data_IF_696331584517
#
_entry.id   IF_696331584517
#
_cell.length_a   1.000
_cell.length_b   1.000
_cell.length_c   1.000
_cell.angle_alpha   90.00
_cell.angle_beta   90.00
_cell.angle_gamma   90.00
#
_symmetry.space_group_name_H-M   'P 1'
#
loop_
_entity.id
_entity.type
_entity.pdbx_description
1 polymer ?
#
# COMPACT_ATOMS: atom_id res chain seq x y z
N UNK A 1 25.53 41.19 50.99
CA UNK A 1 24.91 42.73 50.52
C UNK A 1 24.92 42.44 49.23
N UNK A 2 23.78 42.73 48.25
CA UNK A 2 23.11 42.41 47.28
C UNK A 2 23.47 41.50 46.82
N UNK A 3 22.07 40.93 45.92
CA UNK A 3 21.99 40.03 44.82
C UNK A 3 21.44 40.77 43.80
N UNK A 4 20.18 39.70 42.71
CA UNK A 4 20.46 39.76 40.99
C UNK A 4 19.82 40.43 40.38
N UNK A 5 20.23 40.95 39.28
CA UNK A 5 19.05 41.05 38.11
C UNK A 5 19.47 40.70 36.55
N UNK A 6 18.25 40.89 35.75
CA UNK A 6 18.36 40.42 34.43
C UNK A 6 18.75 38.83 34.14
N UNK A 7 18.17 37.23 34.44
CA UNK A 7 17.42 36.73 33.50
C UNK A 7 16.12 37.05 33.09
N UNK A 8 16.19 38.23 32.36
CA UNK A 8 14.64 38.35 31.09
C UNK A 8 14.45 37.12 31.25
N UNK A 9 12.84 36.83 32.00
CA UNK A 9 11.57 35.98 31.49
C UNK A 9 11.45 36.21 29.95
N UNK A 10 11.67 35.82 28.58
CA UNK A 10 11.03 35.43 27.73
C UNK A 10 9.61 33.98 28.14
N UNK A 11 8.70 34.31 28.72
CA UNK A 11 7.38 33.56 28.69
C UNK A 11 7.11 33.10 26.82
N UNK A 12 6.64 32.25 26.37
CA UNK A 12 6.31 31.44 25.18
C UNK A 12 5.65 30.30 25.73
N UNK A 13 4.52 31.15 26.10
CA UNK A 13 3.20 30.07 26.34
C UNK A 13 3.04 28.52 26.11
N UNK A 14 1.69 28.02 26.49
CA UNK A 14 2.01 26.64 26.87
C UNK A 14 2.02 25.71 24.69
N UNK A 15 2.96 25.12 24.87
CA UNK A 15 2.63 24.30 23.55
C UNK A 15 1.87 23.65 23.80
N UNK A 16 0.61 23.80 22.61
CA UNK A 16 -0.28 23.20 22.16
C UNK A 16 -0.29 21.71 21.75
N UNK A 17 -0.12 20.90 22.54
CA UNK A 17 0.44 19.32 22.31
C UNK A 17 -1.18 18.57 21.87
N UNK A 18 -1.74 19.45 20.79
CA UNK A 18 -2.52 18.85 20.01
C UNK A 18 -1.90 17.77 18.90
N UNK A 19 -2.53 16.73 19.32
CA UNK A 19 -1.31 14.84 17.97
C UNK A 19 -2.20 15.89 17.00
N UNK A 20 -1.16 16.54 16.06
CA UNK A 20 -1.58 16.38 14.35
C UNK A 20 -1.99 15.00 13.59
N UNK A 21 -3.25 15.25 13.74
CA UNK A 21 -3.99 14.41 12.68
C UNK A 21 -2.58 13.34 11.44
N UNK A 22 -2.75 12.22 11.43
CA UNK A 22 -2.32 11.35 10.77
C UNK A 22 -2.43 12.00 9.53
N UNK A 23 -1.38 12.94 8.57
CA UNK A 23 -1.79 13.64 7.07
C UNK A 23 -2.02 12.41 5.90
N UNK A 24 -3.34 12.23 6.16
CA UNK A 24 -3.77 11.46 4.42
C UNK A 24 -3.35 11.97 3.49
N UNK A 25 -2.79 11.31 2.36
CA UNK A 25 -2.14 11.63 1.25
C UNK A 25 -3.10 12.52 0.72
N UNK A 26 -2.42 14.25 0.60
CA UNK A 26 -3.38 15.55 -0.59
C UNK A 26 -2.82 15.20 -1.68
N UNK A 27 -4.28 14.82 -2.36
CA UNK A 27 -4.61 15.14 -3.93
C UNK A 27 -5.92 14.61 -3.76
N UNK A 28 -6.92 15.02 -5.18
CA UNK A 28 -8.12 15.12 -5.35
C UNK A 28 -8.07 14.11 -5.84
N UNK A 29 -9.06 12.76 -5.08
CA UNK A 29 -10.27 12.08 -5.88
C UNK A 29 -9.90 10.19 -5.98
N UNK A 30 -8.74 9.85 -5.49
CA UNK A 30 -8.64 8.02 -5.82
C UNK A 30 -8.31 7.76 -4.02
N UNK A 31 -9.44 7.45 -3.63
CA UNK A 31 -9.27 6.35 -2.47
C UNK A 31 -8.37 6.06 -2.91
N UNK A 32 -7.44 5.27 -1.81
CA UNK A 32 -6.12 4.92 -1.82
C UNK A 32 -6.66 3.91 -1.96
N UNK A 33 -6.18 2.41 -2.74
CA UNK A 33 -6.70 1.25 -2.58
C UNK A 33 -5.34 0.30 -1.97
N UNK A 34 -6.03 -0.56 -0.99
CA UNK A 34 -4.64 -1.37 -0.46
C UNK A 34 -5.28 -3.06 -0.81
N UNK A 35 -5.60 -3.33 -2.32
CA UNK A 35 -6.18 -4.49 -2.82
C UNK A 35 -5.76 -4.34 -3.89
N UNK A 36 -5.38 -5.39 -4.68
CA UNK A 36 -4.97 -5.98 -5.91
C UNK A 36 -6.05 -7.16 -6.56
N UNK A 37 -6.35 -7.06 -7.49
CA UNK A 37 -7.08 -8.14 -8.51
C UNK A 37 -5.87 -9.22 -8.66
N UNK A 38 -5.97 -10.78 -9.38
CA UNK A 38 -5.21 -11.72 -9.53
C UNK A 38 -6.41 -11.98 -9.99
N UNK A 39 -5.55 -12.47 -11.73
CA UNK A 39 -6.22 -13.29 -12.75
C UNK A 39 -5.65 -13.95 -13.38
N UNK A 40 -5.86 -15.26 -14.12
CA UNK A 40 -4.84 -16.15 -15.23
C UNK A 40 -5.73 -16.41 -16.43
N UNK A 41 -5.35 -16.81 -17.13
CA UNK A 41 -5.35 -17.09 -18.79
C UNK A 41 -4.71 -18.42 -19.34
N UNK A 42 -5.49 -19.23 -19.53
CA UNK A 42 -4.68 -20.58 -19.72
C UNK A 42 -4.50 -20.50 -21.48
N UNK A 43 -3.30 -20.94 -21.64
CA UNK A 43 -2.58 -21.09 -23.27
C UNK A 43 -2.29 -22.42 -23.23
N UNK A 44 -2.22 -23.14 -24.86
CA UNK A 44 -1.55 -24.29 -24.89
C UNK A 44 -0.14 -23.86 -25.92
N UNK A 45 0.79 -22.47 -25.59
CA UNK A 45 1.44 -22.39 -25.71
C UNK A 45 2.44 -20.88 -25.81
N UNK A 46 3.47 -20.87 -25.34
CA UNK A 46 4.09 -19.12 -25.08
C UNK A 46 3.64 -18.18 -26.19
N UNK A 47 2.30 -17.69 -26.08
CA UNK A 47 2.07 -16.92 -27.02
C UNK A 47 1.59 -14.99 -26.81
N UNK A 48 1.76 -14.88 -25.22
CA UNK A 48 2.12 -13.81 -24.92
C UNK A 48 2.24 -12.29 -25.85
N UNK A 49 2.01 -11.41 -25.99
CA UNK A 49 2.30 -10.24 -26.59
C UNK A 49 1.94 -8.92 -25.63
N UNK A 50 2.59 -7.97 -26.30
CA UNK A 50 2.55 -6.28 -24.89
C UNK A 50 0.80 -6.37 -25.34
N UNK A 51 0.46 -6.58 -26.49
CA UNK A 51 -1.01 -6.17 -26.56
C UNK A 51 -2.34 -7.53 -26.17
N UNK A 52 -1.83 -8.50 -26.45
CA UNK A 52 -2.56 -10.11 -26.38
C UNK A 52 -1.93 -10.83 -25.41
N UNK A 53 -2.50 -11.90 -24.67
CA UNK A 53 -4.63 -11.71 -24.67
C UNK A 53 -4.89 -9.91 -24.07
N UNK A 54 -5.91 -9.51 -24.34
CA UNK A 54 -6.00 -7.86 -23.73
C UNK A 54 -6.46 -8.00 -22.07
N UNK A 55 -5.80 -6.69 -21.39
CA UNK A 55 -4.99 -6.26 -20.23
C UNK A 55 -6.50 -6.04 -19.97
N UNK A 56 -7.45 -7.12 -19.77
CA UNK A 56 -9.02 -6.83 -19.12
C UNK A 56 -9.62 -8.25 -18.58
N UNK A 57 -10.33 -8.45 -17.91
CA UNK A 57 -11.43 -9.26 -17.82
C UNK A 57 -12.18 -9.81 -18.77
N UNK A 58 -12.05 -11.38 -19.15
CA UNK A 58 -12.26 -11.80 -20.58
C UNK A 58 -11.31 -11.35 -21.46
N UNK A 59 -10.04 -12.23 -21.96
CA UNK A 59 -10.06 -13.46 -21.85
C UNK A 59 -9.43 -14.23 -20.28
N UNK A 60 -8.95 -12.76 -19.65
CA UNK A 60 -8.16 -13.35 -18.53
C UNK A 60 -10.03 -13.58 -17.52
N UNK A 61 -9.15 -15.14 -16.65
CA UNK A 61 -10.37 -15.34 -15.30
C UNK A 61 -9.76 -14.44 -14.09
N UNK A 62 -10.54 -13.87 -13.11
CA UNK A 62 -10.65 -13.45 -11.82
C UNK A 62 -10.99 -14.50 -11.19
N UNK A 63 -9.08 -14.79 -10.22
CA UNK A 63 -9.48 -15.45 -9.50
C UNK A 63 -9.77 -14.61 -7.82
N UNK A 64 -9.42 -13.85 -7.52
CA UNK A 64 -9.54 -13.07 -6.09
C UNK A 64 -9.00 -11.32 -6.42
N UNK A 65 -9.57 -10.78 -5.66
CA UNK A 65 -9.20 -9.43 -5.22
C UNK A 65 -8.45 -9.34 -3.76
N UNK A 66 -7.14 -9.86 -3.34
CA UNK A 66 -6.47 -9.78 -2.59
C UNK A 66 -5.68 -8.70 -1.47
N UNK A 67 -6.57 -7.93 -0.29
CA UNK A 67 -5.86 -7.45 0.20
C UNK A 67 -4.96 -7.30 1.22
N UNK A 68 -4.28 -6.44 1.60
CA UNK A 68 -2.79 -6.57 2.66
C UNK A 68 -3.38 -6.57 4.12
N UNK A 69 -3.07 -8.02 4.86
CA UNK A 69 -3.15 -7.77 6.18
C UNK A 69 -2.94 -6.48 6.88
N UNK A 70 -1.28 -6.42 6.70
CA UNK A 70 -0.09 -5.67 7.05
C UNK A 70 -0.30 -4.80 6.21
N UNK A 71 -0.65 -3.60 6.39
CA UNK A 71 -0.19 -2.29 5.71
C UNK A 71 0.90 -1.42 6.65
N UNK A 72 2.20 -1.16 5.75
CA UNK A 72 3.29 -0.39 5.72
C UNK A 72 2.99 0.99 6.31
N UNK A 73 3.42 1.73 7.64
CA UNK A 73 3.23 2.69 8.21
C UNK A 73 4.22 3.71 7.54
N UNK A 74 4.11 4.84 6.95
CA UNK A 74 4.73 6.12 6.87
C UNK A 74 4.98 6.56 7.72
N UNK A 75 6.28 6.43 8.73
CA UNK A 75 7.00 7.31 9.64
C UNK A 75 6.54 6.91 11.27
N UNK A 76 6.53 5.68 11.63
CA UNK A 76 6.77 5.39 13.21
C UNK A 76 8.11 5.43 13.91
N UNK A 77 8.95 6.30 14.16
CA UNK A 77 9.97 6.96 14.63
C UNK A 77 11.66 6.59 13.94
N UNK A 78 12.80 6.98 13.86
CA UNK A 78 13.90 6.98 13.56
C UNK A 78 14.64 6.10 12.51
N UNK A 79 13.73 4.83 12.29
CA UNK A 79 14.01 3.90 11.83
C UNK A 79 13.75 3.24 10.61
N UNK A 80 12.90 4.32 10.00
CA UNK A 80 12.01 4.06 8.36
C UNK A 80 10.92 3.81 8.24
N UNK A 81 10.34 3.31 7.05
CA UNK A 81 8.93 2.39 6.99
C UNK A 81 9.00 1.34 7.70
N UNK A 82 8.03 1.15 8.94
CA UNK A 82 7.74 -0.34 9.39
C UNK A 82 6.80 -1.36 8.61
N UNK A 83 6.69 -1.92 8.27
CA UNK A 83 6.17 -3.38 7.55
C UNK A 83 6.28 -4.79 7.64
N UNK A 84 5.31 -5.39 7.38
CA UNK A 84 5.63 -7.01 7.28
C UNK A 84 5.16 -7.51 6.00
N UNK A 85 5.93 -8.62 5.55
CA UNK A 85 5.18 -9.09 4.18
C UNK A 85 3.81 -9.97 4.60
N UNK A 86 3.13 -9.54 3.43
CA UNK A 86 1.98 -10.00 3.20
C UNK A 86 1.87 -11.50 2.17
N UNK A 87 1.49 -12.81 3.20
CA UNK A 87 1.45 -13.77 1.94
C UNK A 87 -0.44 -14.18 1.95
N UNK A 88 -0.71 -14.63 0.59
CA UNK A 88 -1.73 -15.48 0.18
C UNK A 88 -1.65 -16.57 -0.85
N UNK A 89 -2.56 -17.27 -0.24
CA UNK A 89 -2.25 -18.29 -1.26
C UNK A 89 -3.54 -18.73 -1.91
N UNK A 90 -3.70 -18.91 -3.36
CA UNK A 90 -4.59 -18.98 -4.23
C UNK A 90 -4.65 -20.15 -4.60
N UNK A 91 -6.05 -20.74 -5.04
CA UNK A 91 -6.40 -22.40 -6.14
C UNK A 91 -6.77 -21.35 -7.01
N UNK A 92 -5.72 -22.06 -8.73
CA UNK A 92 -6.40 -22.13 -9.69
C UNK A 92 -6.54 -22.76 -10.78
N UNK A 93 -7.95 -23.01 -11.46
CA UNK A 93 -8.66 -24.02 -12.07
C UNK A 93 -9.85 -24.44 -11.48
N UNK A 94 -10.31 -25.30 -12.18
CA UNK A 94 -9.60 -26.77 -12.87
C UNK A 94 -8.77 -26.45 -14.17
N UNK A 95 -7.51 -26.52 -14.38
CA UNK A 95 -6.46 -25.87 -15.42
C UNK A 95 -7.01 -27.04 -16.44
N UNK A 96 -6.54 -26.95 -18.11
CA UNK A 96 -7.15 -27.51 -18.86
C UNK A 96 -5.81 -27.39 -20.31
N UNK A 97 -5.30 -26.35 -20.38
CA UNK A 97 -4.39 -26.25 -21.67
C UNK A 97 -2.76 -26.19 -21.26
N UNK A 98 -2.34 -26.50 -21.95
CA UNK A 98 -0.99 -27.09 -21.69
C UNK A 98 -0.25 -25.93 -20.59
N UNK A 99 -0.35 -24.52 -20.68
CA UNK A 99 0.26 -23.96 -19.33
C UNK A 99 -1.09 -22.65 -18.90
N UNK A 100 -0.71 -21.60 -17.96
CA UNK A 100 -0.99 -20.08 -17.87
C UNK A 100 -0.35 -18.98 -17.99
N UNK A 101 -0.90 -18.13 -18.02
CA UNK A 101 -0.02 -16.75 -17.71
C UNK A 101 -1.07 -16.49 -16.51
N UNK A 102 -0.30 -15.24 -15.06
CA UNK A 102 -0.82 -15.03 -14.33
C UNK A 102 -0.69 -13.60 -14.29
N UNK A 103 -2.09 -12.26 -14.12
CA UNK A 103 -1.67 -10.79 -14.21
C UNK A 103 -2.41 -10.64 -12.74
#
# INVERSE_FOLDING_TARGET
HDDPDDLHLQDTGPADHRPRAPRAAPGPGRACKETFGVFYHESDADTATASSPPWMENPYVKVDTVAAEHLARPGGGPGGPSGRVNRKTLRLGPLSRAGFYVA
#
